data_IF_984711497843
#
_entry.id   IF_984711497843
#
_cell.length_a   1.000
_cell.length_b   1.000
_cell.length_c   1.000
_cell.angle_alpha   90.00
_cell.angle_beta   90.00
_cell.angle_gamma   90.00
#
_symmetry.space_group_name_H-M   'P 1'
#
loop_
_entity.id
_entity.type
_entity.pdbx_description
1 polymer ?
#
# COMPACT_ATOMS: atom_id res chain seq x y z
N UNK A 1 -4.02 -1.86 -11.75
CA UNK A 1 -4.36 -3.34 -10.43
C UNK A 1 -4.40 -4.51 -11.74
N UNK A 2 -4.59 -5.03 -12.62
CA UNK A 2 -4.78 -6.40 -13.08
C UNK A 2 -3.76 -6.71 -13.12
N UNK A 3 -2.52 -6.35 -13.99
CA UNK A 3 -1.12 -6.58 -13.89
C UNK A 3 -0.46 -6.93 -12.50
N UNK A 4 -1.01 -6.14 -11.72
CA UNK A 4 0.06 -6.85 -10.34
C UNK A 4 -0.80 -7.61 -9.56
N UNK A 5 -1.99 -8.25 -10.13
CA UNK A 5 -2.56 -9.78 -9.54
C UNK A 5 -2.14 -10.98 -10.84
N UNK A 6 -1.97 -10.49 -12.03
CA UNK A 6 -1.71 -11.58 -12.79
C UNK A 6 0.06 -11.91 -12.33
N UNK A 7 1.07 -10.92 -12.15
CA UNK A 7 1.90 -10.82 -11.88
C UNK A 7 2.47 -11.50 -10.06
N UNK A 8 1.39 -11.37 -9.65
CA UNK A 8 1.47 -12.27 -7.58
C UNK A 8 0.84 -13.39 -8.17
N UNK A 9 0.33 -13.72 -9.17
CA UNK A 9 -0.83 -15.11 -9.11
C UNK A 9 0.64 -15.91 -9.82
N UNK A 10 1.05 -15.51 -11.02
CA UNK A 10 2.69 -16.20 -11.72
C UNK A 10 3.43 -16.26 -10.67
N UNK A 11 3.75 -15.28 -10.32
CA UNK A 11 5.15 -15.67 -8.80
C UNK A 11 5.35 -16.38 -7.57
N UNK A 12 3.55 -16.56 -7.55
CA UNK A 12 3.44 -17.91 -6.39
C UNK A 12 2.83 -18.75 -7.05
N UNK A 13 3.03 -18.96 -8.43
CA UNK A 13 2.55 -20.30 -8.93
C UNK A 13 1.41 -20.99 -8.44
N UNK A 14 0.28 -20.19 -8.04
CA UNK A 14 -0.69 -20.45 -7.96
C UNK A 14 -1.84 -21.70 -9.09
N UNK A 15 -2.19 -22.85 -8.08
CA UNK A 15 -2.79 -24.14 -8.85
C UNK A 15 -4.32 -24.10 -9.17
N UNK A 16 -4.65 -24.69 -9.46
CA UNK A 16 -6.00 -25.02 -10.30
C UNK A 16 -6.89 -25.49 -8.73
N UNK A 17 -6.03 -26.06 -7.64
CA UNK A 17 -6.83 -26.23 -6.80
C UNK A 17 -6.80 -25.10 -5.91
N UNK A 18 -5.69 -24.11 -5.83
CA UNK A 18 -6.14 -22.78 -5.30
C UNK A 18 -6.90 -21.91 -5.73
N UNK A 19 -7.06 -21.88 -6.96
CA UNK A 19 -7.96 -20.89 -7.43
C UNK A 19 -8.86 -20.47 -6.49
N UNK A 20 -9.93 -21.47 -6.33
CA UNK A 20 -11.36 -20.48 -5.43
C UNK A 20 -10.26 -19.50 -4.45
N UNK A 21 -9.63 -19.54 -3.27
CA UNK A 21 -8.68 -18.78 -2.50
C UNK A 21 -8.24 -17.59 -3.52
N UNK A 22 -7.29 -18.04 -4.42
CA UNK A 22 -6.46 -16.79 -4.86
C UNK A 22 -8.15 -15.66 -5.27
N UNK A 23 -9.41 -16.59 -6.02
CA UNK A 23 -9.51 -15.03 -6.76
C UNK A 23 -10.78 -14.58 -5.76
N UNK A 24 -10.56 -15.15 -4.47
CA UNK A 24 -11.00 -14.36 -3.05
C UNK A 24 -10.08 -13.00 -2.63
N UNK A 25 -8.49 -13.43 -2.59
CA UNK A 25 -7.83 -12.47 -2.14
C UNK A 25 -7.93 -11.51 -3.75
N UNK A 26 -7.84 -11.67 -4.66
CA UNK A 26 -7.70 -10.93 -5.81
C UNK A 26 -8.78 -9.69 -6.14
N UNK A 27 -9.72 -10.56 -5.57
CA UNK A 27 -11.34 -9.36 -5.51
C UNK A 27 -11.05 -8.78 -4.50
N UNK A 28 -10.86 -9.20 -2.83
CA UNK A 28 -11.00 -8.30 -2.48
C UNK A 28 -9.54 -7.43 -2.73
N UNK A 29 -8.56 -7.57 -2.94
CA UNK A 29 -7.71 -6.48 -3.80
C UNK A 29 -8.01 -5.27 -4.58
N UNK A 30 -8.68 -5.80 -6.05
CA UNK A 30 -9.86 -4.96 -6.94
C UNK A 30 -10.69 -3.99 -5.94
N UNK A 31 -11.53 -4.59 -4.77
CA UNK A 31 -12.43 -3.97 -4.27
C UNK A 31 -12.14 -2.91 -3.38
N UNK A 32 -10.76 -2.92 -2.60
CA UNK A 32 -9.79 -2.20 -2.32
C UNK A 32 -9.61 -0.82 -2.76
N UNK A 33 -9.02 -1.32 -4.03
CA UNK A 33 -8.30 -0.42 -4.64
C UNK A 33 -9.41 0.34 -5.10
N UNK A 34 -10.67 0.02 -5.83
CA UNK A 34 -11.74 0.56 -6.27
C UNK A 34 -12.47 1.56 -4.74
N UNK A 35 -12.30 0.97 -3.87
CA UNK A 35 -12.83 1.89 -2.82
C UNK A 35 -12.17 3.49 -2.49
N UNK A 36 -10.59 2.75 -2.81
CA UNK A 36 -9.10 4.17 -2.18
C UNK A 36 -8.81 4.93 -3.08
N UNK A 37 -9.60 4.53 -4.17
CA UNK A 37 -9.33 5.34 -5.34
C UNK A 37 -10.67 6.60 -5.73
N UNK A 38 -11.83 5.13 -5.30
CA UNK A 38 -13.04 6.60 -5.06
C UNK A 38 -13.05 7.72 -3.98
N UNK A 39 -12.52 6.89 -2.76
CA UNK A 39 -12.25 8.27 -1.32
C UNK A 39 -10.80 9.58 -1.85
N UNK A 40 -10.18 8.90 -2.58
CA UNK A 40 -9.45 9.82 -2.79
C UNK A 40 -10.05 10.73 -3.68
N UNK A 41 -10.71 10.28 -4.87
CA UNK A 41 -11.43 11.24 -5.72
C UNK A 41 -12.54 11.99 -4.94
N UNK A 42 -13.18 11.93 -4.34
CA UNK A 42 -14.39 12.20 -3.42
C UNK A 42 -13.46 13.29 -2.60
N UNK A 43 -12.59 13.08 -1.98
CA UNK A 43 -11.51 14.20 -1.45
C UNK A 43 -11.22 15.00 -1.50
N UNK A 44 -10.71 14.65 -3.19
CA UNK A 44 -9.76 15.68 -3.97
C UNK A 44 -10.63 16.85 -4.45
N UNK A 45 -12.19 16.35 -4.78
CA UNK A 45 -13.21 17.49 -5.19
C UNK A 45 -13.42 17.96 -4.06
N UNK A 46 -13.29 17.77 -2.74
CA UNK A 46 -14.59 18.41 -1.60
C UNK A 46 -13.05 18.96 -0.74
N UNK A 47 -12.20 18.85 -1.26
CA UNK A 47 -11.19 19.42 -0.05
C UNK A 47 -10.80 20.92 -0.46
N UNK A 48 -10.78 21.45 -1.24
CA UNK A 48 -10.82 23.05 -1.57
C UNK A 48 -11.78 24.09 -0.91
N UNK A 49 -13.05 23.26 -1.13
CA UNK A 49 -14.07 23.86 -0.30
C UNK A 49 -14.62 23.38 1.34
N UNK A 50 -13.64 22.73 1.61
CA UNK A 50 -13.48 22.77 3.12
C UNK A 50 -13.11 23.18 4.53
N UNK A 51 -13.68 23.34 5.39
CA UNK A 51 -12.87 23.87 6.18
C UNK A 51 -12.05 23.50 6.80
N UNK A 52 -11.15 23.87 8.10
CA UNK A 52 -10.04 23.07 8.76
C UNK A 52 -10.61 21.64 9.50
N UNK A 53 -12.24 21.84 9.92
CA UNK A 53 -12.30 20.77 11.10
C UNK A 53 -12.81 19.67 9.88
N UNK A 54 -13.60 20.20 8.97
CA UNK A 54 -14.40 19.30 7.89
C UNK A 54 -12.61 18.10 6.96
N UNK A 55 -11.64 19.01 6.72
CA UNK A 55 -10.42 18.72 6.25
C UNK A 55 -9.78 17.54 6.88
N UNK A 56 -9.52 17.90 8.48
CA UNK A 56 -9.30 16.67 9.18
C UNK A 56 -10.26 15.03 9.72
N UNK A 57 -11.39 15.69 9.48
CA UNK A 57 -12.91 14.38 9.26
C UNK A 57 -12.08 13.25 7.95
N UNK A 58 -12.21 14.30 7.00
CA UNK A 58 -11.68 13.28 5.90
C UNK A 58 -11.01 12.88 6.18
N UNK A 59 -9.73 13.09 6.68
CA UNK A 59 -8.02 12.62 6.70
C UNK A 59 -8.48 11.29 7.56
N UNK A 60 -9.21 11.41 8.91
CA UNK A 60 -9.33 10.25 9.59
C UNK A 60 -10.30 9.28 8.90
N UNK A 61 -11.06 9.23 7.96
CA UNK A 61 -11.70 8.82 7.50
C UNK A 61 -11.11 7.63 6.56
N UNK A 62 -10.27 8.31 5.00
CA UNK A 62 -9.33 8.01 4.39
C UNK A 62 -8.39 6.93 5.10
N UNK A 63 -7.59 7.53 6.47
CA UNK A 63 -7.13 6.24 7.69
C UNK A 63 -7.90 5.13 8.33
N UNK A 64 -8.91 5.11 8.52
CA UNK A 64 -10.02 4.25 8.69
C UNK A 64 -10.52 3.53 7.42
N UNK A 65 -10.44 4.00 6.60
CA UNK A 65 -10.71 3.36 5.01
C UNK A 65 -9.21 2.00 5.10
N UNK A 66 -8.12 2.85 4.91
CA UNK A 66 -6.99 1.98 4.73
C UNK A 66 -6.84 1.14 5.79
N UNK A 67 -7.18 1.21 7.19
CA UNK A 67 -7.02 -0.11 8.14
C UNK A 67 -7.76 -0.89 7.64
N UNK A 68 -9.26 -0.81 7.46
CA UNK A 68 -10.10 -1.55 7.04
C UNK A 68 -9.69 -2.20 5.88
N UNK A 69 -9.17 -1.56 5.06
CA UNK A 69 -8.77 -2.23 3.64
C UNK A 69 -7.81 -3.54 3.56
N UNK A 70 -7.08 -2.96 5.07
CA UNK A 70 -5.66 -3.75 5.14
C UNK A 70 -5.95 -5.07 6.36
N UNK A 71 -7.20 -4.86 7.19
CA UNK A 71 -7.44 -6.05 7.51
C UNK A 71 -8.50 -6.73 6.91
N UNK A 72 -9.28 -6.62 5.67
CA UNK A 72 -9.91 -7.50 4.78
C UNK A 72 -8.79 -8.29 3.50
N UNK A 73 -7.77 -7.45 3.42
CA UNK A 73 -6.70 -7.94 2.68
C UNK A 73 -5.45 -9.35 3.74
N UNK A 74 -5.65 -9.12 4.48
CA UNK A 74 -4.83 -10.28 5.33
C UNK A 74 -5.72 -11.13 5.84
N UNK A 75 -7.13 -11.37 5.90
CA UNK A 75 -7.59 -11.99 6.03
C UNK A 75 -7.82 -13.00 4.98
N UNK A 76 -8.38 -12.31 3.62
CA UNK A 76 -8.24 -13.14 2.40
C UNK A 76 -6.94 -13.59 2.12
N UNK A 77 -6.35 -13.05 2.13
CA UNK A 77 -4.66 -13.80 2.39
C UNK A 77 -4.34 -14.57 3.32
N UNK A 78 -4.87 -14.58 4.55
CA UNK A 78 -4.83 -15.81 5.40
C UNK A 78 -5.35 -17.21 4.51
N UNK A 79 -6.39 -16.62 4.55
CA UNK A 79 -7.06 -17.94 3.85
C UNK A 79 -6.34 -18.72 2.83
N UNK A 80 -5.74 -17.54 1.77
CA UNK A 80 -4.97 -18.33 0.70
C UNK A 80 -3.76 -19.05 1.41
N UNK A 81 -2.68 -18.45 1.79
CA UNK A 81 -1.84 -19.18 2.56
C UNK A 81 -1.52 -20.54 3.12
N UNK A 82 -2.80 -20.49 4.05
CA UNK A 82 -3.42 -21.92 4.70
C UNK A 82 -3.13 -23.03 3.33
N UNK A 83 -3.28 -22.37 2.32
CA UNK A 83 -3.53 -23.36 1.20
C UNK A 83 -2.40 -23.31 0.42
N UNK A 84 -1.52 -23.22 0.36
CA UNK A 84 -0.06 -22.87 -0.17
C UNK A 84 0.88 -24.40 0.35
N UNK A 85 1.63 -24.57 -0.58
CA UNK A 85 2.37 -25.48 0.05
C UNK A 85 3.70 -25.04 0.63
N UNK A 86 4.24 -25.34 0.87
CA UNK A 86 6.06 -25.09 1.90
C UNK A 86 6.66 -24.45 0.77
N UNK A 87 6.87 -25.02 -0.52
CA UNK A 87 7.39 -24.34 -1.51
C UNK A 87 7.10 -22.76 -1.59
N UNK A 88 5.34 -22.55 -2.30
CA UNK A 88 4.73 -21.53 -2.55
C UNK A 88 4.87 -20.68 -1.19
N UNK A 89 4.70 -21.11 -0.07
CA UNK A 89 5.04 -20.23 1.66
C UNK A 89 6.67 -19.21 1.28
N UNK A 90 7.60 -20.15 0.61
CA UNK A 90 9.05 -19.81 1.01
C UNK A 90 8.69 -18.54 -0.17
N UNK A 91 7.86 -18.33 -1.15
CA UNK A 91 8.13 -17.74 -2.32
C UNK A 91 7.06 -16.61 -1.84
N UNK A 92 6.33 -16.67 -1.10
CA UNK A 92 5.19 -15.62 -0.53
C UNK A 92 5.58 -14.91 0.41
N UNK A 93 6.28 -15.50 1.34
CA UNK A 93 6.87 -14.81 2.44
C UNK A 93 7.51 -13.19 2.21
N UNK A 94 8.96 -13.18 1.64
CA UNK A 94 9.92 -12.03 1.21
C UNK A 94 8.55 -11.17 0.20
N UNK A 95 7.56 -11.31 -0.22
CA UNK A 95 6.84 -10.41 -1.32
C UNK A 95 6.40 -9.48 -0.34
N UNK A 96 5.91 -10.29 0.86
CA UNK A 96 4.86 -9.55 1.76
C UNK A 96 5.44 -9.11 2.75
N UNK A 97 6.93 -9.40 3.34
CA UNK A 97 7.30 -9.48 4.42
C UNK A 97 8.23 -7.66 4.36
N UNK A 98 8.22 -7.09 3.52
CA UNK A 98 7.98 -5.65 3.49
C UNK A 98 9.71 -5.02 3.14
N UNK A 99 10.18 -5.67 1.78
CA UNK A 99 11.26 -5.22 0.93
C UNK A 99 11.19 -4.34 0.16
N UNK A 100 10.22 -3.81 -0.04
CA UNK A 100 9.80 -2.04 0.03
C UNK A 100 10.43 -1.20 0.83
N UNK A 101 10.15 -1.60 2.14
CA UNK A 101 11.20 -0.33 3.25
C UNK A 101 12.48 -0.22 2.39
N UNK A 102 13.40 -0.85 1.90
CA UNK A 102 14.96 -0.64 1.69
C UNK A 102 14.72 -0.13 -0.14
N UNK A 103 14.08 0.43 -0.46
CA UNK A 103 13.25 1.06 -1.99
C UNK A 103 12.98 2.84 -1.38
N UNK A 104 12.85 3.54 -0.51
CA UNK A 104 12.60 4.89 0.00
C UNK A 104 13.85 4.99 0.83
N UNK A 105 14.66 4.38 1.39
CA UNK A 105 16.39 5.39 1.78
C UNK A 105 17.21 5.10 0.91
N UNK A 106 16.79 5.86 0.03
CA UNK A 106 18.14 6.86 -1.19
C UNK A 106 18.53 7.53 0.14
N UNK A 107 19.99 7.36 -0.74
CA UNK A 107 20.76 8.46 0.29
C UNK A 107 20.74 9.83 0.01
N UNK A 108 19.46 10.79 1.28
CA UNK A 108 19.52 11.79 1.56
C UNK A 108 20.67 12.32 1.47
N UNK A 109 21.42 12.87 0.14
CA UNK A 109 23.35 13.81 -0.35
C UNK A 109 22.52 15.07 0.84
N UNK A 110 22.20 15.48 2.38
CA UNK A 110 22.62 16.46 2.57
C UNK A 110 23.74 17.08 2.29
N UNK A 111 23.50 18.49 0.90
CA UNK A 111 24.74 19.27 0.64
C UNK A 111 25.06 20.26 1.69
N UNK A 112 25.96 20.36 2.41
CA UNK A 112 26.20 21.41 4.09
C UNK A 112 25.51 22.50 3.51
N UNK A 113 25.08 23.12 3.70
CA UNK A 113 25.26 24.83 3.54
C UNK A 113 26.37 25.38 3.64
N UNK A 114 26.99 26.24 2.95
CA UNK A 114 28.41 26.71 2.63
C UNK A 114 27.79 28.28 4.04
N UNK A 115 29.28 27.99 4.91
CA UNK A 115 29.24 28.38 6.02
C UNK A 115 29.00 30.38 5.16
N UNK A 116 28.17 31.05 6.17
CA UNK A 116 28.05 32.43 6.22
C UNK A 116 29.58 33.32 6.15
N UNK A 117 30.06 34.14 5.93
CA UNK A 117 31.07 35.25 6.14
C UNK A 117 30.50 35.99 7.38
N UNK A 118 31.65 36.36 8.24
CA UNK A 118 31.25 37.27 9.36
C UNK A 118 31.30 38.71 9.03
N UNK A 119 30.37 39.14 10.18
CA UNK A 119 30.17 40.52 9.31
C UNK A 119 31.51 41.27 9.62
N UNK A 120 31.95 42.30 8.67
CA UNK A 120 32.86 43.33 8.96
C UNK A 120 32.60 44.59 9.69
N UNK A 121 33.08 44.85 10.53
CA UNK A 121 32.62 45.90 11.00
C UNK A 121 33.23 47.64 10.34
N UNK A 122 32.08 48.39 10.82
CA UNK A 122 32.81 49.68 10.47
C UNK A 122 31.55 50.70 11.07
#
# INVERSE_FOLDING_TARGET
MEKRIDDLHAQMKITSQQAPQWDAFAQTMRDNAAKTDQAFHDRAHKLPSENADDAMKSYAELAQLHADNMQKLSASFSALYATLSDEQKKIADPLFRNDHAKRHAGPRKHKPAASAPAPASN
#
